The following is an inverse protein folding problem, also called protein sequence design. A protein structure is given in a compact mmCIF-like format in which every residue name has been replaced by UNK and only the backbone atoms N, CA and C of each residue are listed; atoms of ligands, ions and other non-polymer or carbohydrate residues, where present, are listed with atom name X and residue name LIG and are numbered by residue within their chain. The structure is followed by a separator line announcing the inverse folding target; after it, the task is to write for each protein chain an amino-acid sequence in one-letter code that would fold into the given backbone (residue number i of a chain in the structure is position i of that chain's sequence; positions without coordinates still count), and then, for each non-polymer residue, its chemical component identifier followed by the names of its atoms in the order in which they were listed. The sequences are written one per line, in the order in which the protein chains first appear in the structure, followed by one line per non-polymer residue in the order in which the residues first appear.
data_IF_139530986842
#
_entry.id   IF_139530986842
#
_cell.length_a   1.000
_cell.length_b   1.000
_cell.length_c   1.000
_cell.angle_alpha   90.00
_cell.angle_beta   90.00
_cell.angle_gamma   90.00
#
_symmetry.space_group_name_H-M   'P 1'
#
loop_
_entity.id
_entity.type
_entity.pdbx_description
1 polymer ?
#
# COMPACT_ATOMS: atom_id res chain seq x y z
N UNK A 1 8.85 -13.13 -7.39
CA UNK A 1 8.14 -12.79 -6.06
C UNK A 1 8.86 -12.08 -5.33
N UNK A 2 9.09 -10.51 -5.48
CA UNK A 2 9.72 -9.80 -3.92
C UNK A 2 9.54 -9.92 -2.15
N UNK A 3 10.12 -10.81 -1.50
CA UNK A 3 9.28 -11.05 -0.23
C UNK A 3 8.88 -9.85 0.21
N UNK A 4 9.30 -8.82 -0.21
CA UNK A 4 9.00 -7.25 0.35
C UNK A 4 7.21 -6.80 -0.10
N UNK A 5 6.93 -7.70 -0.99
CA UNK A 5 5.51 -7.35 -1.30
C UNK A 5 4.16 -8.10 0.00
N UNK A 6 4.77 -8.94 0.72
CA UNK A 6 4.15 -9.51 1.24
C UNK A 6 3.59 -8.62 2.42
N UNK A 7 2.60 -8.70 3.06
CA UNK A 7 2.31 -8.08 4.32
C UNK A 7 3.04 -8.03 5.86
N UNK A 8 4.03 -7.30 6.74
CA UNK A 8 4.60 -7.79 7.28
C UNK A 8 4.19 -8.60 8.30
N UNK A 9 2.68 -7.67 8.71
CA UNK A 9 1.70 -8.31 9.88
C UNK A 9 0.48 -7.97 9.53
N UNK A 10 -0.49 -8.24 10.39
CA UNK A 10 -2.14 -8.03 9.52
C UNK A 10 -2.64 -6.94 10.33
N UNK A 11 -1.84 -5.96 11.00
CA UNK A 11 -1.91 -4.68 11.99
C UNK A 11 -1.99 -3.35 10.49
N UNK A 12 -2.60 -2.52 10.54
CA UNK A 12 -2.99 -1.49 9.18
C UNK A 12 -2.57 -2.09 8.00
N UNK A 13 -3.51 -3.29 7.91
CA UNK A 13 -3.41 -3.40 6.06
C UNK A 13 -4.16 -2.52 5.45
N UNK A 14 -4.22 -2.13 4.09
CA UNK A 14 -4.76 -1.25 3.57
C UNK A 14 -4.70 -2.23 1.71
N UNK A 15 -5.61 -1.75 1.48
CA UNK A 15 -5.73 -2.41 -0.05
C UNK A 15 -5.53 -0.99 -1.00
N UNK A 16 -4.55 -0.65 -2.11
CA UNK A 16 -4.49 0.19 -3.08
C UNK A 16 -5.75 0.14 -4.23
N UNK A 17 -6.61 1.46 -3.99
CA UNK A 17 -7.43 1.60 -4.75
C UNK A 17 -7.68 1.10 -6.22
N UNK A 18 -6.37 1.86 -6.54
CA UNK A 18 -5.68 1.56 -8.42
C UNK A 18 -5.82 -0.51 -8.58
N UNK A 19 -5.05 -1.06 -7.63
CA UNK A 19 -4.30 -2.60 -8.06
C UNK A 19 -4.74 -3.43 -7.46
N UNK A 20 -5.23 -3.07 -6.19
CA UNK A 20 -5.87 -3.93 -5.31
C UNK A 20 -5.17 -4.56 -4.53
N UNK A 21 -3.84 -4.32 -4.50
CA UNK A 21 -2.61 -4.37 -3.54
C UNK A 21 -3.11 -4.34 -2.13
N UNK A 22 -2.42 -5.47 -1.49
CA UNK A 22 -2.28 -5.44 0.07
C UNK A 22 -1.38 -5.59 1.09
N UNK A 23 -1.25 -4.03 1.70
CA UNK A 23 0.31 -4.19 2.37
C UNK A 23 -0.34 -3.25 3.42
N UNK A 24 0.65 -3.35 4.59
CA UNK A 24 0.49 -2.46 5.49
C UNK A 24 0.65 -1.05 5.18
N UNK A 25 0.28 -0.11 6.13
CA UNK A 25 0.62 1.17 5.60
C UNK A 25 2.04 1.72 6.02
N UNK A 26 2.60 1.33 6.80
CA UNK A 26 3.95 1.53 6.77
C UNK A 26 4.72 0.91 5.76
N UNK A 27 4.31 -0.15 4.86
CA UNK A 27 5.17 -0.77 3.61
C UNK A 27 4.46 0.32 2.40
N UNK A 28 3.47 0.52 2.59
CA UNK A 28 3.17 1.66 1.38
C UNK A 28 3.72 3.03 1.58
N UNK A 29 3.88 3.36 2.97
CA UNK A 29 4.45 4.74 2.59
C UNK A 29 6.36 4.85 2.52
N UNK A 30 6.97 3.52 2.96
CA UNK A 30 8.09 3.14 2.53
C UNK A 30 8.78 2.72 1.29
N UNK A 31 7.99 1.89 0.65
CA UNK A 31 8.03 1.31 -0.15
C UNK A 31 6.80 1.49 -1.67
N UNK A 32 5.97 2.49 -1.26
CA UNK A 32 5.19 2.59 -2.05
C UNK A 32 4.15 1.61 -2.69
N UNK A 33 3.28 1.82 -3.35
CA UNK A 33 2.69 0.29 -4.19
C UNK A 33 3.26 -0.03 -4.90
N UNK A 34 3.59 -1.55 -5.40
CA UNK A 34 4.96 -2.20 -6.06
C UNK A 34 4.06 -2.21 -7.60
N UNK A 35 3.12 -1.73 -7.93
CA UNK A 35 2.34 -1.64 -8.81
C UNK A 35 1.37 -0.19 -9.69
N UNK A 36 1.75 1.45 -8.67
CA UNK A 36 1.21 1.83 -9.00
C UNK A 36 1.65 3.26 -8.42
N UNK A 37 3.13 3.09 -7.91
CA UNK A 37 4.26 4.08 -7.14
C UNK A 37 4.22 4.89 -8.09
N UNK A 38 4.78 4.76 -9.50
CA UNK A 38 5.66 5.82 -10.54
C UNK A 38 4.48 6.53 -10.89
N UNK A 39 3.30 6.48 -10.71
CA UNK A 39 2.06 7.50 -10.76
C UNK A 39 1.32 8.25 -9.54
N UNK A 40 0.95 7.12 -8.43
CA UNK A 40 0.99 7.03 -7.18
C UNK A 40 1.84 8.27 -6.05
N UNK A 41 3.02 8.05 -6.32
CA UNK A 41 4.06 8.53 -5.66
C UNK A 41 3.98 8.46 -3.77
N UNK A 42 3.79 7.25 -3.37
CA UNK A 42 3.11 7.25 -1.97
C UNK A 42 4.43 7.15 -1.36
N UNK A 43 5.38 7.10 -1.61
CA UNK A 43 6.66 6.86 -0.97
C UNK A 43 7.39 8.29 -0.08
N UNK A 44 7.36 8.13 1.00
CA UNK A 44 7.57 9.27 1.85
C UNK A 44 6.40 10.35 1.95
N UNK A 45 5.21 9.76 1.41
CA UNK A 45 3.89 10.73 1.74
C UNK A 45 2.82 10.09 1.73
N UNK A 46 2.71 10.16 3.17
CA UNK A 46 1.71 9.47 3.99
C UNK A 46 -0.09 9.83 3.64
N UNK A 47 -0.13 11.31 3.25
CA UNK A 47 -1.36 11.99 2.80
C UNK A 47 -1.33 11.30 1.10
N UNK A 48 -0.81 10.95 0.32
CA UNK A 48 -0.77 9.90 -0.76
C UNK A 48 -1.42 8.33 -0.59
N UNK A 49 -0.97 7.82 0.42
CA UNK A 49 -0.74 6.63 1.11
C UNK A 49 -2.41 6.52 1.53
N UNK A 50 -2.93 7.42 2.29
CA UNK A 50 -4.32 7.54 2.86
C UNK A 50 -5.06 7.59 1.78
N UNK A 51 -5.07 8.74 0.65
CA UNK A 51 -5.95 8.90 -0.51
C UNK A 51 -6.09 7.60 -1.20
N UNK A 52 -5.38 7.02 -2.19
CA UNK A 52 -4.72 6.00 -2.56
C UNK A 52 -5.51 4.35 -1.89
N UNK A 53 -5.53 4.63 -0.71
CA UNK A 53 -5.76 3.34 -0.56
C UNK A 53 -6.22 2.96 0.64
N UNK A 54 -7.81 1.73 0.73
CA UNK A 54 -8.57 1.93 2.27
C UNK A 54 -8.28 0.58 3.22
N UNK A 55 -8.24 1.24 4.16
CA UNK A 55 -8.03 0.36 5.40
C UNK A 55 -9.76 -0.69 5.46
N UNK A 56 -10.46 -0.62 4.26
CA UNK A 56 -12.11 -1.28 4.22
C UNK A 56 -11.99 -1.80 2.66
N UNK A 57 -11.32 -3.15 3.09
CA UNK A 57 -11.27 -4.20 1.84
C UNK A 57 -12.02 -5.47 2.50
N UNK A 58 -12.67 -6.65 1.83
CA UNK A 58 -12.94 -7.48 1.78
C UNK A 58 -12.51 -8.58 0.86
N UNK A 59 -11.94 -10.14 1.14
CA UNK A 59 -11.26 -10.86 0.48
C UNK A 59 -11.71 -11.96 0.41
#
# INVERSE_FOLDING_TARGET
VSMETVPKDLRGLRACLVCSLVKTFEQFEFDGCDNCDEFLRMKNNKDNVFDCTSSNFDG
#
